data_IF_876411366206
#
_entry.id   IF_876411366206
#
_cell.length_a   1.000
_cell.length_b   1.000
_cell.length_c   1.000
_cell.angle_alpha   90.00
_cell.angle_beta   90.00
_cell.angle_gamma   90.00
#
_symmetry.space_group_name_H-M   'P 1'
#
loop_
_entity.id
_entity.type
_entity.pdbx_description
1 polymer ?
#
# COMPACT_ATOMS: atom_id res chain seq x y z
N UNK A 1 28.21 -0.41 10.83
CA UNK A 1 27.29 -1.23 10.81
C UNK A 1 26.32 -1.77 9.73
N UNK A 2 27.08 -2.71 8.37
CA UNK A 2 26.74 -3.24 6.86
C UNK A 2 25.37 -3.64 7.10
N UNK A 3 23.99 -3.16 6.84
CA UNK A 3 22.50 -4.22 6.48
C UNK A 3 23.30 -5.26 5.63
N UNK A 4 23.16 -6.22 5.87
CA UNK A 4 23.28 -7.55 4.76
C UNK A 4 22.17 -7.22 3.91
N UNK A 5 22.26 -8.12 2.55
CA UNK A 5 21.40 -8.14 1.39
C UNK A 5 20.20 -8.85 2.07
N UNK A 6 20.40 -9.93 3.04
CA UNK A 6 19.28 -10.51 3.58
C UNK A 6 18.39 -10.06 4.46
N UNK A 7 18.90 -9.03 5.40
CA UNK A 7 18.34 -8.15 6.22
C UNK A 7 17.65 -7.34 5.22
N UNK A 8 17.88 -6.98 4.12
CA UNK A 8 16.69 -5.82 3.32
C UNK A 8 15.82 -7.28 2.33
N UNK A 9 16.10 -8.32 2.29
CA UNK A 9 15.32 -9.24 2.09
C UNK A 9 13.93 -9.47 2.95
N UNK A 10 14.47 -9.63 4.26
CA UNK A 10 13.34 -9.41 5.16
C UNK A 10 12.32 -7.95 5.91
N UNK A 11 12.82 -7.70 4.74
CA UNK A 11 11.95 -5.99 4.60
C UNK A 11 10.50 -5.99 3.83
N UNK A 12 10.53 -7.22 3.68
CA UNK A 12 9.52 -7.58 2.78
C UNK A 12 7.89 -7.13 3.53
N UNK A 13 6.53 -7.11 2.71
CA UNK A 13 5.69 -6.48 3.80
C UNK A 13 5.54 -7.75 5.18
N UNK A 14 5.80 -9.22 5.02
CA UNK A 14 5.87 -10.10 5.99
C UNK A 14 6.49 -9.93 7.24
N UNK A 15 7.73 -8.67 7.33
CA UNK A 15 8.29 -8.46 8.50
C UNK A 15 8.16 -7.00 8.97
N UNK A 16 7.17 -6.72 9.19
CA UNK A 16 6.75 -5.66 9.81
C UNK A 16 6.75 -5.22 11.52
N UNK A 17 6.81 -6.51 12.15
CA UNK A 17 7.05 -6.63 13.67
C UNK A 17 8.73 -6.63 13.35
N UNK A 18 10.05 -7.12 12.73
CA UNK A 18 10.78 -7.02 12.97
C UNK A 18 11.76 -5.93 12.42
N UNK A 19 10.99 -5.10 11.72
CA UNK A 19 11.35 -3.56 11.38
C UNK A 19 11.40 -3.10 12.82
N UNK A 20 10.46 -2.59 13.42
CA UNK A 20 10.51 -2.25 14.91
C UNK A 20 11.16 -3.23 15.95
N UNK A 21 12.14 -3.90 15.80
CA UNK A 21 13.44 -3.88 16.47
C UNK A 21 14.58 -4.15 15.93
N UNK A 22 15.10 -3.43 15.01
CA UNK A 22 15.95 -3.91 13.98
C UNK A 22 16.69 -2.46 13.63
N UNK A 23 15.69 -1.37 13.10
CA UNK A 23 15.88 -0.10 12.61
C UNK A 23 15.45 0.33 13.64
N UNK A 24 16.64 1.51 14.35
CA UNK A 24 15.99 2.63 15.21
C UNK A 24 15.11 3.89 14.81
N UNK A 25 14.18 4.04 15.42
CA UNK A 25 13.34 5.47 15.20
C UNK A 25 14.14 6.62 14.35
N UNK A 26 15.25 6.54 14.85
CA UNK A 26 16.16 7.97 14.24
C UNK A 26 16.96 7.54 12.59
N UNK A 27 17.35 6.27 12.90
CA UNK A 27 17.38 5.75 11.20
C UNK A 27 16.09 5.82 10.17
N UNK A 28 15.06 5.42 10.42
CA UNK A 28 13.68 5.37 9.76
C UNK A 28 13.67 7.33 9.38
N UNK A 29 13.21 7.87 10.58
CA UNK A 29 13.45 9.65 10.31
C UNK A 29 14.79 9.90 9.44
N UNK A 30 15.83 9.24 9.76
CA UNK A 30 17.00 9.80 8.73
C UNK A 30 16.61 9.51 7.25
N UNK A 31 16.33 8.54 7.00
CA UNK A 31 16.48 7.74 5.36
C UNK A 31 14.20 8.60 5.14
N UNK A 32 13.28 8.93 5.51
CA UNK A 32 12.23 9.39 5.29
C UNK A 32 13.04 11.10 5.00
N UNK A 33 13.77 11.27 5.73
CA UNK A 33 14.17 13.16 5.28
C UNK A 33 14.82 12.80 3.96
N UNK A 34 15.17 12.06 3.23
CA UNK A 34 15.76 11.76 1.94
C UNK A 34 15.09 11.17 0.84
N UNK A 35 13.94 10.70 1.26
CA UNK A 35 12.56 10.53 0.01
C UNK A 35 11.69 11.90 0.26
N UNK A 36 11.33 11.89 -1.28
CA UNK A 36 10.35 13.23 -1.27
C UNK A 36 9.39 12.88 -0.56
N UNK A 37 8.69 14.02 -0.28
CA UNK A 37 7.52 14.48 0.91
C UNK A 37 5.87 13.72 0.48
N UNK A 38 5.49 13.61 -0.21
CA UNK A 38 4.67 12.57 -0.73
C UNK A 38 4.73 10.82 -0.15
N UNK A 39 6.44 10.41 -0.72
CA UNK A 39 6.63 9.29 -0.39
C UNK A 39 6.64 9.19 0.90
N UNK A 40 7.57 10.17 2.10
CA UNK A 40 7.46 10.02 3.52
C UNK A 40 6.41 10.24 4.37
N UNK A 41 5.80 10.57 3.86
CA UNK A 41 3.97 10.44 4.29
C UNK A 41 3.33 9.15 4.45
N UNK A 42 3.22 8.98 2.89
CA UNK A 42 3.09 7.15 2.36
C UNK A 42 3.38 6.07 3.20
N UNK A 43 4.63 6.38 3.39
CA UNK A 43 5.62 5.10 4.08
C UNK A 43 5.05 5.94 5.72
N UNK A 44 4.87 6.98 6.20
CA UNK A 44 4.98 7.00 7.30
C UNK A 44 3.42 6.87 7.55
N UNK A 45 2.14 6.61 6.83
CA UNK A 45 1.02 6.21 7.01
C UNK A 45 1.53 4.72 7.35
N UNK A 46 2.11 3.75 6.43
CA UNK A 46 2.23 2.41 6.31
C UNK A 46 3.02 1.89 7.14
N UNK A 47 4.39 2.05 7.56
CA UNK A 47 4.97 1.43 8.38
C UNK A 47 4.96 2.01 10.04
N UNK A 48 4.38 3.76 10.06
CA UNK A 48 4.30 4.31 11.53
C UNK A 48 2.76 4.07 11.94
N UNK A 49 1.79 4.02 11.38
CA UNK A 49 0.16 3.90 11.56
C UNK A 49 0.04 5.65 11.95
N UNK A 50 0.60 6.29 10.91
CA UNK A 50 0.08 7.62 11.28
C UNK A 50 -0.87 8.27 10.64
N UNK A 51 -2.67 7.10 10.65
CA UNK A 51 -3.91 7.58 10.05
C UNK A 51 -4.32 8.99 9.76
N UNK A 52 -3.85 9.67 10.24
CA UNK A 52 -4.14 11.10 10.06
C UNK A 52 -3.24 11.39 8.56
N UNK A 53 -2.58 10.95 8.05
CA UNK A 53 -1.40 11.34 7.01
C UNK A 53 -2.67 10.92 5.83
N UNK A 54 -3.55 9.58 5.85
CA UNK A 54 -4.07 8.78 4.98
C UNK A 54 -5.23 10.19 3.97
N UNK A 55 -5.66 11.15 4.62
CA UNK A 55 -6.46 12.42 3.54
C UNK A 55 -5.35 13.03 2.76
N UNK A 56 -3.96 13.12 3.43
CA UNK A 56 -2.96 13.94 2.31
C UNK A 56 -2.40 13.24 1.48
N UNK A 57 -1.84 11.86 1.67
CA UNK A 57 -1.49 10.97 0.77
C UNK A 57 -3.00 11.15 -0.40
N UNK A 58 -4.31 10.30 0.15
CA UNK A 58 -4.79 10.25 -1.23
C UNK A 58 -5.17 11.60 -2.37
N UNK A 59 -5.55 12.53 -1.38
CA UNK A 59 -5.31 13.79 -2.48
C UNK A 59 -4.54 14.47 -2.88
N UNK A 60 -3.02 14.19 -2.67
CA UNK A 60 -1.88 14.00 -3.42
C UNK A 60 -2.11 13.25 -4.91
N UNK A 61 -2.33 12.04 -4.36
CA UNK A 61 -2.52 11.14 -5.23
C UNK A 61 -3.15 10.87 -6.44
N UNK A 62 -4.67 11.59 -5.86
CA UNK A 62 -5.47 11.99 -6.86
C UNK A 62 -5.03 13.51 -7.79
N UNK A 63 -4.51 14.57 -6.97
CA UNK A 63 -4.30 15.13 -8.13
C UNK A 63 -3.18 15.10 -9.21
N UNK A 64 -2.33 14.05 -8.34
CA UNK A 64 -0.59 14.01 -9.53
C UNK A 64 -1.42 13.43 -10.79
N UNK A 65 -2.27 12.01 -9.96
CA UNK A 65 -2.87 11.45 -11.62
C UNK A 65 -3.81 12.37 -12.59
N UNK A 66 -4.63 13.07 -11.93
CA UNK A 66 -5.37 14.20 -12.55
C UNK A 66 -4.12 14.91 -13.45
N UNK A 67 -3.82 15.88 -13.16
CA UNK A 67 -2.45 16.62 -13.83
C UNK A 67 -1.89 15.95 -14.77
N UNK A 68 -1.42 14.79 -14.56
CA UNK A 68 -0.92 13.56 -15.59
C UNK A 68 -1.99 13.42 -16.34
N UNK A 69 -2.96 13.04 -16.46
CA UNK A 69 -3.94 12.59 -17.10
C UNK A 69 -5.11 13.05 -17.97
N UNK A 70 -4.45 14.71 -17.63
CA UNK A 70 -5.89 15.88 -17.90
C UNK A 70 -6.28 15.99 -19.30
N UNK A 71 -6.14 14.93 -20.27
CA UNK A 71 -6.57 14.80 -21.53
C UNK A 71 -7.36 13.59 -21.52
N UNK A 72 -7.39 12.59 -21.01
CA UNK A 72 -7.52 11.27 -20.97
C UNK A 72 -8.82 11.34 -19.89
N UNK A 73 -8.60 11.83 -19.20
CA UNK A 73 -9.64 12.08 -17.35
C UNK A 73 -10.65 12.87 -17.91
N UNK A 74 -10.64 14.03 -18.67
CA UNK A 74 -11.42 14.82 -18.64
C UNK A 74 -13.34 14.42 -19.74
N UNK A 75 -12.96 13.07 -20.57
CA UNK A 75 -13.97 12.42 -20.94
C UNK A 75 -14.14 10.96 -20.02
N UNK A 76 -13.50 10.85 -18.89
CA UNK A 76 -13.99 9.38 -18.31
C UNK A 76 -14.08 9.82 -16.96
N UNK A 77 -13.76 11.01 -16.06
CA UNK A 77 -13.89 10.97 -14.52
C UNK A 77 -14.08 12.02 -14.23
N UNK A 78 -15.44 12.01 -13.11
CA UNK A 78 -15.67 13.15 -11.94
C UNK A 78 -14.55 13.34 -11.20
N UNK A 79 -13.87 14.31 -10.81
CA UNK A 79 -12.90 14.57 -9.55
C UNK A 79 -12.70 13.78 -8.49
N UNK A 80 -14.33 13.61 -7.98
CA UNK A 80 -14.84 12.88 -6.69
C UNK A 80 -14.52 11.34 -7.26
N UNK A 81 -14.56 10.60 -8.56
CA UNK A 81 -14.38 9.60 -8.95
C UNK A 81 -12.78 9.13 -8.67
N UNK A 82 -11.90 10.34 -8.90
CA UNK A 82 -10.41 10.12 -8.64
C UNK A 82 -10.09 9.53 -7.17
N UNK A 83 -10.33 10.79 -6.25
CA UNK A 83 -10.44 10.96 -4.97
C UNK A 83 -10.78 9.20 -4.59
N UNK A 84 -12.04 8.76 -4.92
CA UNK A 84 -12.29 7.55 -4.61
C UNK A 84 -11.21 6.50 -5.24
N UNK A 85 -10.94 6.69 -6.41
CA UNK A 85 -9.96 5.09 -6.67
C UNK A 85 -8.26 5.42 -6.14
N UNK A 86 -7.90 6.64 -5.66
CA UNK A 86 -6.77 6.85 -4.78
C UNK A 86 -7.17 6.26 -3.47
N UNK A 87 -8.37 6.95 -2.38
CA UNK A 87 -8.69 6.00 -1.72
C UNK A 87 -8.26 4.22 -1.16
N UNK A 88 -8.77 3.78 -2.43
CA UNK A 88 -8.96 2.26 -2.66
C UNK A 88 -7.38 2.16 -3.13
N UNK A 89 -6.78 2.60 -3.81
CA UNK A 89 -5.31 2.14 -4.20
C UNK A 89 -4.59 2.22 -2.69
N UNK A 90 -4.84 3.41 -2.04
CA UNK A 90 -4.11 3.49 -0.26
C UNK A 90 -4.91 2.49 0.42
N UNK A 91 -5.74 2.02 0.34
CA UNK A 91 -6.20 1.25 1.22
C UNK A 91 -5.50 0.02 1.12
N UNK A 92 -5.83 -0.47 -0.47
CA UNK A 92 -5.15 -1.52 -1.13
C UNK A 92 -3.58 -1.81 -1.09
N UNK A 93 -2.87 -0.32 -0.82
CA UNK A 93 -1.05 -0.52 -0.63
C UNK A 93 -1.33 -0.38 0.85
N UNK A 94 -1.49 0.18 1.54
CA UNK A 94 -1.76 -0.32 2.80
C UNK A 94 -1.95 -1.99 3.70
N UNK A 95 -3.26 -2.64 2.46
CA UNK A 95 -3.95 -3.91 2.86
C UNK A 95 -3.23 -4.95 2.65
N UNK A 96 -1.62 -4.67 2.15
CA UNK A 96 -0.52 -6.12 1.98
C UNK A 96 -0.35 -6.23 3.54
N UNK A 97 -1.01 -5.50 4.51
CA UNK A 97 -1.22 -5.83 6.15
C UNK A 97 -1.74 -7.13 5.89
N UNK A 98 -1.02 -7.98 7.51
CA UNK A 98 -1.43 -8.87 8.29
C UNK A 98 -3.17 -8.92 7.92
N UNK A 99 -3.51 -10.50 7.71
CA UNK A 99 -4.59 -10.97 7.72
C UNK A 99 -5.82 -10.67 9.67
N UNK A 100 -6.28 -10.07 9.56
CA UNK A 100 -6.87 -9.30 10.83
C UNK A 100 -7.71 -10.84 11.38
N UNK A 101 -8.11 -11.37 10.82
CA UNK A 101 -8.55 -12.87 11.47
C UNK A 101 -7.85 -13.78 11.98
N UNK A 102 -6.17 -13.69 11.36
CA UNK A 102 -4.90 -14.89 12.18
C UNK A 102 -3.86 -13.82 12.31
N UNK A 103 -4.04 -12.55 12.52
CA UNK A 103 -3.11 -11.68 12.99
C UNK A 103 -1.76 -12.07 11.87
N UNK A 104 -1.63 -12.30 10.57
CA UNK A 104 -0.69 -12.58 9.93
C UNK A 104 -0.21 -14.40 10.27
N UNK A 105 -0.76 -14.82 10.80
CA UNK A 105 0.09 -16.46 11.19
C UNK A 105 0.17 -16.99 9.92
N UNK A 106 -1.54 -17.18 9.07
CA UNK A 106 -1.71 -17.72 8.39
C UNK A 106 -2.49 -19.07 8.79
N UNK A 107 -2.55 -19.11 9.97
CA UNK A 107 -3.03 -20.23 10.54
C UNK A 107 -4.52 -19.89 11.90
N UNK A 108 -5.13 -20.61 12.43
CA UNK A 108 -5.95 -20.13 13.47
C UNK A 108 -6.02 -21.62 14.41
N UNK A 109 -5.59 -20.92 16.06
CA UNK A 109 -6.05 -22.12 16.56
C UNK A 109 -7.37 -22.15 17.36
N UNK A 110 -7.94 -23.52 17.34
CA UNK A 110 -9.08 -24.00 17.79
C UNK A 110 -9.05 -24.71 19.25
N UNK A 111 -8.10 -24.33 19.33
CA UNK A 111 -7.95 -25.29 20.90
C UNK A 111 -7.36 -27.14 21.16
N UNK A 112 -8.06 -27.17 19.35
CA UNK A 112 -7.85 -28.55 19.80
C UNK A 112 -6.57 -28.87 18.65
N UNK A 113 -6.47 -28.27 17.37
CA UNK A 113 -5.63 -28.23 16.66
C UNK A 113 -5.33 -26.90 15.17
N UNK A 114 -4.20 -27.04 15.11
CA UNK A 114 -4.29 -25.25 14.16
C UNK A 114 -4.72 -25.78 12.40
N UNK A 115 -5.54 -24.95 12.53
CA UNK A 115 -6.34 -24.94 11.05
C UNK A 115 -6.13 -23.68 9.82
N UNK A 116 -5.45 -23.66 8.70
CA UNK A 116 -5.36 -22.79 8.03
C UNK A 116 -6.28 -21.52 8.03
N UNK A 117 -6.12 -20.47 8.29
CA UNK A 117 -6.91 -19.17 8.44
C UNK A 117 -8.08 -19.11 7.24
N UNK A 118 -8.98 -19.57 6.94
CA UNK A 118 -10.24 -19.35 5.72
C UNK A 118 -10.35 -18.12 5.81
N UNK A 119 -9.95 -16.87 6.04
CA UNK A 119 -10.14 -15.84 5.41
C UNK A 119 -9.06 -15.21 4.84
N UNK A 120 -8.05 -15.70 4.66
CA UNK A 120 -6.18 -15.56 3.78
C UNK A 120 -6.02 -16.72 2.73
N UNK A 121 -6.36 -18.15 3.42
CA UNK A 121 -5.96 -19.32 2.85
C UNK A 121 -4.66 -19.67 3.46
N UNK A 122 -4.38 -19.61 4.33
CA UNK A 122 -3.04 -20.06 5.01
C UNK A 122 -2.00 -18.81 4.97
N UNK A 123 -1.94 -17.88 4.05
CA UNK A 123 -1.32 -17.04 3.34
C UNK A 123 -0.59 -16.01 4.87
N UNK A 124 -1.16 -15.57 5.25
CA UNK A 124 -1.22 -15.16 6.72
C UNK A 124 -1.57 -13.31 5.89
N UNK A 125 -1.42 -13.06 4.51
CA UNK A 125 -2.17 -11.63 4.43
C UNK A 125 -3.56 -12.08 3.91
N UNK A 126 -3.93 -10.19 4.21
CA UNK A 126 -4.93 -10.06 3.45
C UNK A 126 -5.82 -10.21 1.79
N UNK A 127 -6.31 -10.38 1.01
CA UNK A 127 -6.07 -10.80 -0.63
C UNK A 127 -6.36 -9.34 -0.66
N UNK A 128 -5.94 -9.17 -1.70
CA UNK A 128 -6.36 -7.84 -2.84
C UNK A 128 -7.68 -7.83 -3.19
N UNK A 129 -8.56 -6.85 -3.55
CA UNK A 129 -10.03 -6.53 -3.59
C UNK A 129 -10.37 -7.15 -4.97
N UNK A 130 -11.22 -7.96 -5.40
CA UNK A 130 -11.28 -8.22 -6.82
C UNK A 130 -11.94 -7.28 -7.76
N UNK A 131 -11.80 -7.49 -8.91
CA UNK A 131 -12.72 -6.74 -9.66
C UNK A 131 -14.16 -5.74 -9.39
N UNK A 132 -15.05 -6.90 -9.16
CA UNK A 132 -16.27 -6.46 -8.54
C UNK A 132 -16.09 -5.91 -7.15
N UNK A 133 -15.32 -6.13 -6.32
CA UNK A 133 -15.20 -5.68 -4.79
C UNK A 133 -14.83 -3.91 -5.13
N UNK A 134 -13.72 -4.13 -6.14
CA UNK A 134 -13.70 -2.69 -6.43
C UNK A 134 -14.52 -1.69 -7.16
N UNK A 135 -15.32 -2.61 -7.91
CA UNK A 135 -15.98 -1.70 -9.07
C UNK A 135 -17.65 -0.90 -7.68
N UNK A 136 -17.94 -2.42 -6.68
CA UNK A 136 -19.15 -2.06 -5.70
C UNK A 136 -18.48 -0.95 -4.72
N UNK A 137 -17.61 -0.94 -4.54
CA UNK A 137 -16.87 -0.14 -3.53
C UNK A 137 -16.45 1.95 -4.17
N UNK A 138 -16.30 1.51 -5.25
CA UNK A 138 -16.20 2.96 -5.77
C UNK A 138 -17.75 3.28 -6.46
N UNK A 139 -18.76 2.50 -6.65
CA UNK A 139 -19.99 2.67 -7.32
C UNK A 139 -20.00 2.65 -9.11
N UNK A 140 -19.80 2.10 -9.72
CA UNK A 140 -19.57 2.13 -10.46
C UNK A 140 -19.59 0.55 -11.58
N UNK A 141 -19.93 0.51 -12.85
CA UNK A 141 -20.09 -0.71 -13.67
C UNK A 141 -18.73 -1.08 -13.61
N UNK A 142 -19.20 -2.61 -13.30
CA UNK A 142 -18.02 -3.37 -13.27
C UNK A 142 -17.38 -3.37 -14.77
N UNK A 143 -17.71 -3.47 -15.99
CA UNK A 143 -17.30 -3.69 -17.26
C UNK A 143 -16.61 -1.96 -17.34
N UNK A 144 -17.04 -0.68 -16.94
CA UNK A 144 -16.20 0.12 -17.12
C UNK A 144 -15.46 0.15 -16.83
N UNK A 145 -15.58 -0.17 -15.33
CA UNK A 145 -14.17 -0.35 -14.23
C UNK A 145 -13.35 -1.34 -14.85
N UNK A 146 -13.12 -2.40 -15.46
CA UNK A 146 -12.38 -3.40 -16.16
C UNK A 146 -11.58 -3.17 -17.31
N UNK A 147 -12.85 -1.83 -18.04
CA UNK A 147 -12.58 -1.10 -19.65
C UNK A 147 -11.34 -0.08 -19.26
N UNK A 148 -11.15 1.07 -18.48
CA UNK A 148 -10.83 2.05 -17.66
C UNK A 148 -10.62 2.45 -16.70
N UNK A 149 -11.17 1.62 -15.56
CA UNK A 149 -10.88 1.88 -14.23
C UNK A 149 -9.24 1.16 -13.69
N UNK A 150 -9.42 0.29 -13.96
CA UNK A 150 -8.49 -0.89 -13.26
C UNK A 150 -7.06 -0.23 -13.92
N UNK A 151 -6.90 0.08 -15.33
CA UNK A 151 -5.58 0.05 -15.64
C UNK A 151 -5.17 1.56 -15.00
N UNK A 152 -6.12 2.47 -14.82
CA UNK A 152 -5.81 3.73 -13.88
C UNK A 152 -5.53 3.83 -12.42
N UNK A 153 -6.33 2.41 -11.75
CA UNK A 153 -5.73 2.26 -10.20
C UNK A 153 -4.63 1.56 -10.53
N UNK A 154 -4.60 0.45 -10.74
CA UNK A 154 -2.81 -0.28 -11.14
C UNK A 154 -1.93 0.39 -11.37
N UNK A 155 -1.80 0.26 -13.09
CA UNK A 155 -0.62 1.32 -13.40
C UNK A 155 -0.68 2.22 -13.27
N UNK A 156 -1.03 3.27 -12.38
CA UNK A 156 -0.81 4.45 -12.35
C UNK A 156 -0.98 4.92 -10.58
N UNK A 157 -1.91 4.60 -10.01
CA UNK A 157 -2.24 4.94 -8.49
C UNK A 157 -1.18 3.69 -7.77
N UNK A 158 -1.47 2.59 -7.83
CA UNK A 158 -0.34 1.64 -7.25
C UNK A 158 0.97 1.68 -7.93
N UNK A 159 1.39 1.57 -8.99
CA UNK A 159 2.98 1.99 -9.53
C UNK A 159 2.80 3.22 -9.32
N UNK A 160 2.29 4.49 -8.77
CA UNK A 160 3.05 5.15 -7.96
C UNK A 160 3.50 5.15 -6.26
N UNK A 161 2.39 4.35 -5.45
CA UNK A 161 2.84 3.79 -4.64
C UNK A 161 4.30 2.86 -4.53
N UNK A 162 3.97 2.46 -5.37
CA UNK A 162 5.17 0.96 -5.07
C UNK A 162 6.50 1.79 -5.53
N UNK A 163 6.06 3.00 -6.87
CA UNK A 163 7.88 3.97 -6.20
C UNK A 163 7.99 4.83 -5.19
N UNK A 164 6.80 4.61 -4.23
CA UNK A 164 7.41 5.24 -2.72
C UNK A 164 8.21 4.61 -1.99
N UNK A 165 7.66 3.26 -2.21
CA UNK A 165 8.75 2.57 -1.39
C UNK A 165 9.55 1.81 -2.09
N UNK A 166 9.74 2.27 -3.54
CA UNK A 166 11.42 1.93 -4.41
C UNK A 166 12.20 3.43 -3.43
N UNK A 167 11.78 4.68 -3.53
CA UNK A 167 12.05 5.50 -3.03
C UNK A 167 12.86 5.18 -1.86
N UNK A 168 12.28 4.53 -0.86
CA UNK A 168 12.70 4.61 0.60
C UNK A 168 13.32 3.48 0.25
N UNK A 169 13.65 2.11 -0.07
CA UNK A 169 14.78 0.99 -0.16
C UNK A 169 16.30 1.70 -0.79
N UNK A 170 16.18 2.30 -1.91
CA UNK A 170 17.25 3.30 -2.21
C UNK A 170 17.86 3.92 -1.16
N UNK A 171 17.34 5.17 -0.66
CA UNK A 171 17.71 5.96 0.30
C UNK A 171 17.86 4.97 1.38
N UNK A 172 17.89 3.77 1.85
CA UNK A 172 17.81 3.50 2.55
C UNK A 172 19.17 2.72 2.50
N UNK A 173 19.87 2.07 1.32
CA UNK A 173 20.81 1.60 1.01
C UNK A 173 22.37 2.61 1.10
N UNK A 174 21.57 3.62 0.55
CA UNK A 174 22.39 5.14 0.41
C UNK A 174 22.80 5.23 1.66
N UNK A 175 22.43 5.51 2.94
CA UNK A 175 22.34 5.62 4.39
C UNK A 175 23.06 4.87 5.07
N UNK A 176 23.18 3.66 4.88
CA UNK A 176 23.58 2.46 6.07
C UNK A 176 24.56 1.56 5.45
#
# INVERSE_FOLDING_TARGET
MRISAEDLCSLTPYSHLNLRHRISSLTVCYVLAGVSKDASRYLRLKYAGEYHQKKHVVNSLARRVYRKQKKHLREMANPWLLVKMAEVAVDEGLGHGLCRTCNGKGWIDTGIKRIDCFACYGTGTKHSLGDKQVADRLNIDLQWYKRHGKKLLLNTMMGRLNSYEGEFYTALKERL
#
